data_IF_135573594592
#
_entry.id   IF_135573594592
#
_cell.length_a   1.000
_cell.length_b   1.000
_cell.length_c   1.000
_cell.angle_alpha   90.00
_cell.angle_beta   90.00
_cell.angle_gamma   90.00
#
_symmetry.space_group_name_H-M   'P 1'
#
loop_
_entity.id
_entity.type
_entity.pdbx_description
1 polymer ?
#
# COMPACT_ATOMS: atom_id res chain seq x y z
N UNK A 1 18.88 40.02 20.31
CA UNK A 1 18.54 38.64 20.57
C UNK A 1 17.51 37.99 20.45
N UNK A 2 17.10 37.64 19.64
CA UNK A 2 15.27 37.21 19.03
C UNK A 2 15.39 35.32 19.51
N UNK A 3 14.45 35.37 20.60
CA UNK A 3 14.45 33.88 20.71
C UNK A 3 13.69 33.07 19.71
N UNK A 4 13.68 32.06 19.04
CA UNK A 4 12.86 31.65 18.36
C UNK A 4 12.30 30.90 19.46
N UNK A 5 10.73 30.65 18.72
CA UNK A 5 9.96 29.99 19.69
C UNK A 5 10.44 28.19 19.25
N UNK A 6 10.43 27.27 20.09
CA UNK A 6 10.64 26.30 20.53
C UNK A 6 9.45 25.08 20.35
N UNK A 7 9.34 24.69 18.79
CA UNK A 7 8.71 23.64 18.10
C UNK A 7 8.26 22.43 19.28
N UNK A 8 7.71 22.81 19.77
CA UNK A 8 7.07 21.35 20.55
C UNK A 8 7.06 20.00 19.99
N UNK A 9 7.96 19.34 20.22
CA UNK A 9 8.14 18.05 19.14
C UNK A 9 7.06 17.33 20.13
N UNK A 10 5.96 16.83 19.41
CA UNK A 10 5.00 15.86 19.78
C UNK A 10 5.23 14.38 19.26
N UNK A 11 6.46 14.07 20.53
CA UNK A 11 6.11 12.23 20.36
C UNK A 11 4.89 11.29 19.92
N UNK A 12 5.08 11.81 18.64
CA UNK A 12 4.60 10.42 17.97
C UNK A 12 4.49 8.86 18.37
N UNK A 13 3.76 8.58 19.44
CA UNK A 13 3.66 7.32 19.61
C UNK A 13 3.64 6.37 18.60
N UNK A 14 4.12 5.19 18.98
CA UNK A 14 4.32 4.06 18.26
C UNK A 14 3.12 4.08 18.12
N UNK A 15 2.59 4.04 16.03
CA UNK A 15 1.49 3.69 15.80
C UNK A 15 1.78 2.28 15.04
N UNK A 16 0.45 1.60 15.98
CA UNK A 16 0.16 -0.32 15.16
C UNK A 16 -0.17 0.18 13.83
N UNK A 17 0.29 -0.60 12.96
CA UNK A 17 0.35 -0.74 11.32
C UNK A 17 0.12 -2.36 11.06
N UNK A 18 -0.30 -2.92 12.27
CA UNK A 18 -0.61 -4.32 11.77
C UNK A 18 -1.42 -4.42 11.23
N UNK A 19 -1.24 -5.35 9.66
CA UNK A 19 -2.12 -5.62 8.80
C UNK A 19 -3.49 -6.64 9.25
N UNK A 20 -4.84 -6.75 9.24
CA UNK A 20 -5.27 -8.15 9.89
C UNK A 20 -5.54 -8.90 8.67
N UNK A 21 -4.74 -10.17 9.04
CA UNK A 21 -4.58 -11.01 7.56
C UNK A 21 -6.19 -12.00 7.53
N UNK A 22 -6.69 -12.15 6.49
CA UNK A 22 -7.85 -13.10 6.21
C UNK A 22 -7.95 -14.26 6.35
N UNK A 23 -6.49 -14.77 5.98
CA UNK A 23 -5.84 -15.81 6.24
C UNK A 23 -4.19 -15.93 5.47
N UNK A 24 -3.83 -17.52 5.08
CA UNK A 24 -2.79 -17.92 4.08
C UNK A 24 -3.12 -17.37 2.69
N UNK A 25 -2.43 -16.62 2.05
CA UNK A 25 -2.44 -16.60 0.42
C UNK A 25 -1.47 -17.94 -0.20
N UNK A 26 -2.39 -18.61 -0.73
CA UNK A 26 -2.17 -19.86 -1.40
C UNK A 26 -1.90 -20.16 -3.10
N UNK A 27 -2.72 -19.09 -3.51
CA UNK A 27 -2.73 -18.80 -5.00
C UNK A 27 -1.73 -17.78 -6.01
N UNK A 28 -0.84 -18.90 -6.41
CA UNK A 28 0.13 -17.92 -6.92
C UNK A 28 -0.53 -16.96 -8.20
N UNK A 29 0.19 -15.89 -8.30
CA UNK A 29 0.42 -14.64 -9.03
C UNK A 29 0.36 -15.04 -10.36
N UNK A 30 -0.46 -14.54 -11.20
CA UNK A 30 -0.59 -15.04 -12.81
C UNK A 30 0.28 -14.41 -13.69
N UNK A 31 0.99 -12.77 -12.83
CA UNK A 31 1.73 -12.40 -13.63
C UNK A 31 2.93 -12.93 -13.81
N UNK A 32 3.24 -12.62 -14.87
CA UNK A 32 5.06 -13.37 -15.52
C UNK A 32 6.05 -12.07 -15.79
N UNK A 33 5.98 -10.69 -15.60
CA UNK A 33 7.15 -10.02 -16.38
C UNK A 33 6.64 -9.36 -14.84
N UNK A 34 6.61 -9.64 -13.41
CA UNK A 34 6.71 -8.42 -12.59
C UNK A 34 7.96 -8.92 -11.28
N UNK A 35 8.40 -7.87 -10.93
CA UNK A 35 9.43 -8.03 -9.73
C UNK A 35 8.43 -7.98 -8.63
N UNK A 36 8.10 -8.96 -8.09
CA UNK A 36 7.73 -9.29 -6.65
C UNK A 36 8.14 -8.95 -5.37
N UNK A 37 6.82 -8.28 -4.60
CA UNK A 37 7.84 -7.64 -3.46
C UNK A 37 7.42 -8.86 -2.16
N UNK A 38 8.37 -9.28 -1.70
CA UNK A 38 8.15 -9.95 -0.31
C UNK A 38 7.43 -9.54 1.18
N UNK A 39 6.53 -9.84 1.33
CA UNK A 39 5.49 -9.89 2.53
C UNK A 39 6.58 -9.39 4.38
N UNK A 40 7.45 -9.84 3.88
CA UNK A 40 8.73 -9.34 5.29
C UNK A 40 8.74 -8.02 5.16
N UNK A 41 9.20 -7.37 3.37
CA UNK A 41 9.73 -5.65 3.40
C UNK A 41 8.54 -5.18 4.23
N UNK A 42 9.37 -3.65 4.67
CA UNK A 42 8.46 -2.75 5.55
C UNK A 42 9.34 -1.69 5.17
N UNK A 43 8.51 -0.86 5.29
CA UNK A 43 8.91 0.84 5.19
C UNK A 43 8.56 1.46 6.51
N UNK A 44 9.36 2.43 6.65
CA UNK A 44 9.49 2.84 7.89
C UNK A 44 8.56 4.57 7.87
N UNK A 45 7.91 5.16 8.62
CA UNK A 45 6.89 5.43 8.42
C UNK A 45 7.68 7.15 9.37
N UNK A 46 9.23 7.26 9.75
CA UNK A 46 10.25 7.85 9.95
C UNK A 46 11.19 8.59 8.68
N UNK A 47 11.17 9.57 8.04
CA UNK A 47 11.86 9.03 6.76
C UNK A 47 12.77 10.76 6.66
N UNK A 48 12.50 11.30 7.95
CA UNK A 48 13.86 12.42 8.02
C UNK A 48 14.72 12.16 8.99
N UNK A 49 16.20 12.48 9.04
CA UNK A 49 17.37 12.05 9.78
C UNK A 49 16.95 12.69 11.30
N UNK A 50 16.73 13.47 11.62
CA UNK A 50 16.02 14.09 13.12
C UNK A 50 14.90 13.08 13.80
N UNK A 51 14.07 12.54 12.93
CA UNK A 51 12.89 11.76 13.47
C UNK A 51 14.09 10.60 13.98
N UNK A 52 14.89 10.21 13.02
CA UNK A 52 15.64 8.53 12.91
C UNK A 52 17.08 8.91 14.39
N UNK A 53 17.17 9.71 14.43
CA UNK A 53 18.10 10.09 15.50
C UNK A 53 17.26 9.83 16.81
N UNK A 54 15.89 10.66 17.00
CA UNK A 54 15.29 10.89 17.92
C UNK A 54 14.96 9.59 18.89
N UNK A 55 14.67 8.34 17.49
CA UNK A 55 14.51 7.31 18.30
C UNK A 55 16.03 6.07 18.37
N UNK A 56 17.02 6.75 18.64
CA UNK A 56 18.15 5.67 19.00
C UNK A 56 18.27 5.01 20.54
N UNK A 57 16.97 6.08 21.65
CA UNK A 57 17.09 5.39 23.02
C UNK A 57 16.02 4.46 23.15
N UNK A 58 15.14 4.63 21.61
CA UNK A 58 13.81 3.41 22.23
C UNK A 58 13.66 3.01 20.44
N UNK A 59 13.88 1.83 20.13
CA UNK A 59 13.97 1.04 19.13
C UNK A 59 12.66 1.04 18.57
N UNK A 60 11.51 1.46 18.79
CA UNK A 60 10.26 1.45 18.33
C UNK A 60 9.97 1.73 16.71
N UNK A 61 10.38 1.52 15.78
CA UNK A 61 9.81 2.03 14.78
C UNK A 61 8.30 1.50 14.47
N UNK A 62 7.91 2.91 13.84
CA UNK A 62 6.58 2.31 13.33
C UNK A 62 7.11 1.95 11.87
N UNK A 63 6.46 0.82 11.51
CA UNK A 63 6.40 0.30 9.97
C UNK A 63 5.35 -0.02 9.51
N UNK A 64 5.42 0.26 8.10
CA UNK A 64 4.02 -0.39 7.40
C UNK A 64 4.86 -1.60 6.68
N UNK A 65 3.61 -2.24 6.02
CA UNK A 65 4.43 -3.48 4.77
C UNK A 65 4.04 -2.53 3.27
N UNK A 66 5.00 -2.78 2.61
CA UNK A 66 5.81 -2.41 1.22
C UNK A 66 4.67 -2.60 0.29
N UNK A 67 4.13 -2.04 0.01
CA UNK A 67 2.92 -1.67 -1.42
C UNK A 67 4.10 -2.98 -2.39
N UNK A 68 3.23 -3.58 -3.09
CA UNK A 68 3.19 -3.80 -4.51
C UNK A 68 2.83 -5.50 -4.50
N UNK A 69 3.24 -6.03 -6.04
CA UNK A 69 2.37 -7.00 -6.02
C UNK A 69 3.35 -8.40 -5.46
N UNK A 70 2.32 -9.37 -4.85
CA UNK A 70 2.74 -10.32 -4.26
C UNK A 70 2.78 -11.45 -5.16
N UNK A 71 3.64 -13.01 -4.92
CA UNK A 71 3.73 -13.80 -5.22
C UNK A 71 2.83 -15.14 -5.65
N UNK A 72 2.25 -15.01 -4.10
CA UNK A 72 0.77 -15.37 -3.63
C UNK A 72 -0.30 -14.58 -3.83
N UNK A 73 -1.81 -14.94 -4.06
CA UNK A 73 -2.47 -13.98 -3.81
C UNK A 73 -3.60 -14.59 -2.47
N UNK A 74 -4.28 -13.99 -1.85
CA UNK A 74 -5.34 -14.72 -0.98
C UNK A 74 -6.75 -15.37 -1.88
N UNK A 75 -7.16 -13.87 -2.92
CA UNK A 75 -8.35 -14.63 -3.42
C UNK A 75 -7.62 -15.11 -5.57
N UNK A 76 -8.65 -15.60 -5.70
CA UNK A 76 -8.57 -16.48 -7.10
C UNK A 76 -9.32 -15.51 -7.96
N UNK A 77 -8.19 -14.88 -8.99
CA UNK A 77 -8.50 -13.93 -9.78
C UNK A 77 -9.91 -14.45 -10.82
N UNK A 78 -9.49 -15.41 -11.00
CA UNK A 78 -10.57 -16.37 -12.34
C UNK A 78 -11.94 -16.26 -11.31
N UNK A 79 -11.98 -16.20 -10.10
CA UNK A 79 -13.61 -16.44 -9.60
C UNK A 79 -13.78 -14.92 -8.64
N UNK A 80 -12.74 -13.87 -9.06
CA UNK A 80 -13.56 -12.57 -8.42
C UNK A 80 -13.76 -11.69 -9.19
N UNK A 81 -14.94 -10.96 -8.60
CA UNK A 81 -15.46 -9.90 -9.02
C UNK A 81 -15.30 -8.72 -8.58
N UNK A 82 -14.79 -7.30 -9.46
CA UNK A 82 -14.21 -6.06 -8.65
C UNK A 82 -15.05 -5.50 -9.33
N UNK A 83 -15.62 -4.18 -8.47
CA UNK A 83 -15.96 -2.94 -8.53
C UNK A 83 -15.11 -1.78 -9.24
N UNK A 84 -15.90 -0.72 -9.87
CA UNK A 84 -15.17 0.67 -10.15
C UNK A 84 -15.93 1.42 -9.62
N UNK A 85 -16.12 2.24 -8.37
CA UNK A 85 -16.91 3.31 -7.86
C UNK A 85 -15.81 4.44 -7.83
N UNK A 86 -17.02 5.60 -8.53
CA UNK A 86 -16.19 6.97 -8.77
C UNK A 86 -17.43 8.01 -8.17
N UNK A 87 -16.95 8.49 -7.36
CA UNK A 87 -17.50 9.41 -6.37
C UNK A 87 -18.12 11.22 -7.15
N UNK A 88 -17.81 11.04 -8.55
CA UNK A 88 -18.32 11.99 -9.12
C UNK A 88 -17.47 13.25 -9.30
N UNK A 89 -18.10 14.32 -10.09
CA UNK A 89 -17.09 15.41 -10.08
C UNK A 89 -16.42 15.40 -11.31
N UNK A 90 -15.65 16.97 -11.91
CA UNK A 90 -14.85 17.24 -13.12
C UNK A 90 -13.45 16.65 -12.76
N UNK A 91 -12.96 15.69 -13.33
CA UNK A 91 -11.62 14.70 -13.11
C UNK A 91 -11.28 14.27 -14.63
N UNK A 92 -10.73 15.36 -15.33
CA UNK A 92 -10.02 14.88 -16.94
C UNK A 92 -9.72 13.47 -16.46
N UNK A 93 -9.82 12.75 -17.94
CA UNK A 93 -9.25 11.28 -17.77
C UNK A 93 -9.39 10.44 -17.33
N UNK A 94 -10.68 10.50 -16.59
CA UNK A 94 -11.32 9.05 -15.68
C UNK A 94 -11.47 8.36 -16.43
N UNK A 95 -12.17 8.39 -17.58
CA UNK A 95 -12.09 7.45 -18.26
C UNK A 95 -11.19 6.76 -19.25
N UNK A 96 -10.01 7.21 -18.81
CA UNK A 96 -8.90 6.39 -19.85
C UNK A 96 -8.30 5.79 -18.47
N UNK A 97 -8.26 6.33 -16.91
CA UNK A 97 -8.16 5.47 -15.81
C UNK A 97 -9.01 4.29 -15.69
N UNK A 98 -10.38 4.60 -15.61
CA UNK A 98 -11.17 3.59 -15.77
C UNK A 98 -11.00 2.09 -16.59
N UNK A 99 -10.86 2.84 -17.91
CA UNK A 99 -10.11 2.29 -19.03
C UNK A 99 -9.04 0.77 -18.86
N UNK A 100 -7.80 1.43 -17.88
CA UNK A 100 -6.89 1.13 -17.74
C UNK A 100 -7.22 0.22 -16.81
N UNK A 101 -8.03 0.22 -15.73
CA UNK A 101 -7.95 -0.47 -14.92
C UNK A 101 -8.88 -1.92 -14.93
N UNK A 102 -10.13 -1.56 -16.15
CA UNK A 102 -10.69 -2.96 -16.19
C UNK A 102 -9.74 -3.39 -17.29
N UNK A 103 -9.06 -2.72 -18.40
CA UNK A 103 -8.12 -3.96 -19.26
C UNK A 103 -7.08 -4.70 -18.70
N UNK A 104 -6.22 -3.52 -17.50
CA UNK A 104 -5.45 -4.76 -16.72
C UNK A 104 -5.61 -5.73 -15.73
N UNK A 105 -6.98 -5.45 -15.11
CA UNK A 105 -7.74 -6.34 -14.64
C UNK A 105 -8.34 -7.43 -15.31
N UNK A 106 -8.68 -7.00 -16.61
CA UNK A 106 -9.06 -8.94 -17.15
C UNK A 106 -7.83 -9.21 -17.56
N UNK A 107 -7.19 -8.33 -18.90
CA UNK A 107 -5.68 -9.13 -19.54
C UNK A 107 -4.57 -9.71 -18.57
N UNK A 108 -4.33 -9.02 -17.44
CA UNK A 108 -3.27 -9.93 -16.74
C UNK A 108 -3.60 -10.12 -15.39
N UNK A 109 -4.61 -9.76 -14.64
CA UNK A 109 -5.06 -10.29 -13.69
C UNK A 109 -5.64 -11.67 -14.20
N UNK A 110 -6.80 -11.19 -15.28
CA UNK A 110 -7.73 -12.57 -15.69
C UNK A 110 -9.00 -12.56 -14.49
N UNK A 111 -9.47 -11.42 -13.74
CA UNK A 111 -10.79 -10.86 -13.06
C UNK A 111 -11.78 -11.71 -14.20
N UNK A 112 -12.35 -12.20 -13.53
CA UNK A 112 -13.80 -13.18 -14.13
C UNK A 112 -14.59 -11.92 -14.53
N UNK A 113 -14.91 -10.64 -13.71
CA UNK A 113 -15.80 -9.43 -14.07
C UNK A 113 -15.33 -8.51 -13.21
N UNK A 114 -15.13 -6.93 -14.47
CA UNK A 114 -15.07 -6.06 -13.48
C UNK A 114 -16.04 -5.07 -13.57
N UNK A 115 -17.03 -4.48 -13.05
CA UNK A 115 -18.36 -3.88 -12.84
C UNK A 115 -17.94 -2.49 -13.01
#
# INVERSE_FOLDING_TARGET
MSKKPSESSVAMGAINADISQLGSAKIPSQLSFCRFISDEKKVLLQITHDQLESLQDEPVYSEFELAGPRSNLYFDPSKAKCAIVTCGGLCPGINDVIRAIVMESQHTYKVASVL
#
